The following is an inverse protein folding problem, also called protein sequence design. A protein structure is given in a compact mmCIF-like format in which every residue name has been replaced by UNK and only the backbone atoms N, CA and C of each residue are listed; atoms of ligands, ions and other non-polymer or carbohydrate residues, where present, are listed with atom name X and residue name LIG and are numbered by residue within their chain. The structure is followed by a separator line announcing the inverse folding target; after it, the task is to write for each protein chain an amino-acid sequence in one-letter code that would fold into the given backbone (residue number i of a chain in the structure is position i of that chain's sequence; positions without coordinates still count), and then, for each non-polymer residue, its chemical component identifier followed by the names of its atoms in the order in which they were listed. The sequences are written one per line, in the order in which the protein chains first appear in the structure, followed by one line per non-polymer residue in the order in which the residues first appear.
data_IF_878158969943
#
_entry.id   IF_878158969943
#
_cell.length_a   1.000
_cell.length_b   1.000
_cell.length_c   1.000
_cell.angle_alpha   90.00
_cell.angle_beta   90.00
_cell.angle_gamma   90.00
#
_symmetry.space_group_name_H-M   'P 1'
#
loop_
_entity.id
_entity.type
_entity.pdbx_description
1 polymer ?
#
# COMPACT_ATOMS: atom_id res chain seq x y z
N UNK A 1 -12.75 -2.69 3.29
CA UNK A 1 -11.39 -2.39 4.23
C UNK A 1 -11.26 -3.51 4.70
N UNK A 2 -9.98 -3.67 4.69
CA UNK A 2 -9.26 -5.31 5.43
C UNK A 2 -9.21 -5.21 6.76
N UNK A 3 -9.51 -4.33 7.39
CA UNK A 3 -9.66 -4.73 8.91
C UNK A 3 -8.55 -4.68 9.83
N UNK A 4 -7.39 -4.24 9.73
CA UNK A 4 -5.74 -5.01 10.31
C UNK A 4 -4.97 -4.71 8.91
N UNK A 5 -3.47 -5.11 9.16
CA UNK A 5 -2.56 -4.95 8.56
C UNK A 5 -1.91 -6.24 8.73
N UNK A 6 -1.26 -6.77 7.69
CA UNK A 6 -0.37 -8.04 7.76
C UNK A 6 1.00 -8.15 8.91
N UNK A 7 1.15 -8.58 9.90
CA UNK A 7 1.69 -8.09 10.99
C UNK A 7 2.60 -9.63 11.92
N UNK A 8 3.84 -10.28 11.13
CA UNK A 8 4.28 -11.56 11.56
C UNK A 8 4.61 -11.65 13.36
N UNK A 9 5.12 -10.40 13.68
CA UNK A 9 5.40 -10.04 15.53
C UNK A 9 3.43 -10.21 16.20
N UNK A 10 2.58 -9.73 15.35
CA UNK A 10 1.73 -9.73 16.46
C UNK A 10 0.61 -11.48 15.96
N UNK A 11 1.45 -12.32 15.29
CA UNK A 11 0.89 -13.23 14.49
C UNK A 11 -0.38 -13.44 13.50
N UNK A 12 -0.37 -11.93 12.77
CA UNK A 12 -1.52 -11.65 12.21
C UNK A 12 -1.01 -12.53 10.79
N UNK A 13 -1.98 -13.17 10.26
CA UNK A 13 -1.54 -13.57 8.79
C UNK A 13 -2.66 -12.94 7.98
N UNK A 14 -2.49 -13.08 6.64
CA UNK A 14 -3.05 -13.22 5.00
C UNK A 14 -4.41 -13.60 5.61
N UNK A 15 -4.63 -14.53 6.24
CA UNK A 15 -6.27 -15.19 6.12
C UNK A 15 -6.83 -14.75 7.80
N UNK A 16 -6.11 -13.65 8.25
CA UNK A 16 -6.37 -12.86 9.09
C UNK A 16 -7.35 -11.30 9.25
N UNK A 17 -6.59 -11.30 8.22
CA UNK A 17 -7.54 -9.93 7.13
C UNK A 17 -8.46 -10.06 6.17
N UNK A 18 -8.90 -9.35 6.15
CA UNK A 18 -10.30 -9.20 4.67
C UNK A 18 -9.46 -9.56 3.16
N UNK A 19 -8.49 -9.84 2.70
CA UNK A 19 -8.57 -10.63 1.84
C UNK A 19 -9.36 -11.20 1.13
N UNK A 20 -9.87 -12.60 1.68
CA UNK A 20 -11.06 -12.79 0.38
C UNK A 20 -11.78 -12.14 0.05
N UNK A 21 -12.37 -11.35 1.19
CA UNK A 21 -13.40 -10.45 0.79
C UNK A 21 -13.24 -9.67 -0.51
N UNK A 22 -11.62 -9.01 -0.53
CA UNK A 22 -10.99 -8.10 -1.56
C UNK A 22 -11.11 -8.72 -2.88
N UNK A 23 -10.65 -9.70 -2.95
CA UNK A 23 -10.81 -10.57 -4.41
C UNK A 23 -11.89 -10.90 -4.31
N UNK A 24 -13.43 -11.13 -4.03
CA UNK A 24 -14.29 -11.34 -4.13
C UNK A 24 -14.85 -10.22 -4.62
N UNK A 25 -14.07 -9.20 -4.25
CA UNK A 25 -14.95 -7.54 -4.91
C UNK A 25 -14.31 -7.46 -6.24
N UNK A 26 -12.82 -8.09 -6.77
CA UNK A 26 -12.40 -7.82 -7.65
C UNK A 26 -12.70 -8.50 -8.27
N UNK A 27 -13.85 -9.97 -8.86
CA UNK A 27 -14.40 -10.46 -9.21
C UNK A 27 -15.35 -9.55 -10.12
N UNK A 28 -15.92 -8.63 -10.24
CA UNK A 28 -16.48 -7.66 -11.01
C UNK A 28 -15.49 -6.38 -11.66
N UNK A 29 -16.09 -7.05 -13.04
CA UNK A 29 -14.69 -6.62 -14.54
C UNK A 29 -15.30 -4.95 -14.61
N UNK A 30 -16.50 -4.07 -13.80
CA UNK A 30 -15.96 -3.07 -13.63
C UNK A 30 -14.39 -2.08 -13.50
N UNK A 31 -13.89 -3.41 -12.14
CA UNK A 31 -12.58 -2.43 -11.45
C UNK A 31 -11.51 -2.59 -11.93
N UNK A 32 -11.11 -1.33 -12.90
CA UNK A 32 -9.91 -0.90 -13.33
C UNK A 32 -8.61 -0.67 -12.93
N UNK A 33 -8.86 -0.58 -11.57
CA UNK A 33 -7.46 0.15 -10.80
C UNK A 33 -8.26 0.09 -9.31
N UNK A 34 -6.62 -0.78 -8.41
CA UNK A 34 -6.91 -0.84 -6.84
C UNK A 34 -5.83 0.13 -6.36
N UNK A 35 -6.22 0.90 -5.69
CA UNK A 35 -5.05 1.73 -5.25
C UNK A 35 -5.11 1.35 -3.67
N UNK A 36 -3.80 1.21 -3.48
CA UNK A 36 -3.29 0.60 -2.13
C UNK A 36 -2.98 1.87 -1.03
N UNK A 37 -4.43 2.27 -0.31
CA UNK A 37 -3.97 2.76 0.49
C UNK A 37 -3.68 2.46 2.01
N UNK A 38 -2.97 1.31 2.02
CA UNK A 38 -2.65 0.70 3.77
C UNK A 38 -1.29 1.74 4.44
N UNK A 39 -1.14 1.67 5.73
CA UNK A 39 -0.10 2.97 6.39
C UNK A 39 1.33 2.30 5.66
N UNK A 40 1.47 4.16 5.64
CA UNK A 40 2.94 3.38 4.94
C UNK A 40 4.52 2.99 6.15
N UNK A 41 3.95 2.39 7.19
CA UNK A 41 4.93 1.65 8.02
C UNK A 41 4.90 0.51 7.56
N UNK A 42 5.87 -0.51 8.29
CA UNK A 42 6.39 -1.91 8.30
C UNK A 42 5.06 -2.48 7.85
N UNK A 43 4.29 -2.62 8.42
CA UNK A 43 3.06 -3.82 8.11
C UNK A 43 2.16 -3.73 6.92
N UNK A 44 2.24 -1.85 6.71
CA UNK A 44 1.34 -1.70 5.55
C UNK A 44 1.95 -1.57 4.21
N UNK A 45 3.51 -1.92 4.34
CA UNK A 45 4.27 -1.72 3.25
C UNK A 45 4.32 -3.35 2.83
N UNK A 46 4.17 -4.36 3.91
CA UNK A 46 4.58 -5.73 3.80
C UNK A 46 2.83 -6.11 3.72
N UNK A 47 2.27 -5.40 3.38
CA UNK A 47 0.08 -5.94 3.29
C UNK A 47 0.22 -5.31 1.84
N UNK A 48 0.36 -4.21 1.45
CA UNK A 48 0.39 -4.14 0.34
C UNK A 48 1.37 -4.41 -1.09
N UNK A 49 2.54 -5.07 -0.69
CA UNK A 49 3.21 -6.05 -1.32
C UNK A 49 2.41 -7.07 -1.74
N UNK A 50 2.04 -7.90 -0.48
CA UNK A 50 1.39 -9.24 -0.70
C UNK A 50 0.55 -8.78 -1.56
N UNK A 51 -0.62 -8.36 -1.25
CA UNK A 51 -2.07 -7.85 -2.34
C UNK A 51 -1.39 -7.67 -3.89
N UNK A 52 -0.29 -6.67 -3.89
CA UNK A 52 -0.04 -6.66 -5.22
C UNK A 52 0.83 -7.36 -5.83
N UNK A 53 1.38 -8.78 -5.20
CA UNK A 53 1.82 -9.79 -5.62
C UNK A 53 0.44 -10.93 -6.21
N UNK A 54 -0.45 -10.80 -5.20
CA UNK A 54 -1.65 -11.23 -5.33
C UNK A 54 -2.57 -11.40 -6.59
N UNK A 55 -2.33 -9.91 -6.75
CA UNK A 55 -3.32 -9.04 -7.98
C UNK A 55 -2.95 -9.30 -9.47
N UNK A 56 -1.15 -9.87 -9.15
CA UNK A 56 -0.51 -9.04 -10.20
C UNK A 56 -1.14 -10.26 -11.73
N UNK A 57 -1.79 -11.48 -11.26
CA UNK A 57 -2.15 -11.91 -12.90
C UNK A 57 -3.82 -11.58 -12.77
N UNK A 58 -3.96 -11.07 -12.15
CA UNK A 58 -5.53 -10.52 -12.42
C UNK A 58 -5.50 -9.26 -13.62
N UNK A 59 -4.49 -8.18 -14.18
CA UNK A 59 -4.05 -7.54 -15.18
C UNK A 59 -5.13 -6.19 -14.54
N UNK A 60 -5.42 -6.21 -13.57
CA UNK A 60 -5.99 -4.97 -12.87
C UNK A 60 -5.27 -4.52 -12.86
N UNK A 61 -5.06 -2.91 -13.03
CA UNK A 61 -4.11 -1.62 -12.69
C UNK A 61 -3.81 -1.48 -10.99
N UNK A 62 -2.46 -1.91 -10.82
CA UNK A 62 -2.16 -1.80 -8.99
C UNK A 62 -1.44 -0.07 -9.30
N UNK A 63 -1.92 0.41 -8.18
CA UNK A 63 -1.26 1.57 -7.68
C UNK A 63 -1.40 1.67 -6.20
N UNK A 64 0.05 2.70 -6.04
CA UNK A 64 0.36 3.05 -4.71
C UNK A 64 0.31 4.26 -4.18
N UNK A 65 -0.72 5.03 -3.05
CA UNK A 65 -0.42 6.50 -2.77
C UNK A 65 1.04 6.79 -2.47
N UNK A 66 1.11 8.24 -2.84
CA UNK A 66 2.48 8.45 -3.15
C UNK A 66 2.49 8.42 -0.86
N UNK A 67 4.55 8.80 -1.16
CA UNK A 67 5.15 8.41 0.70
C UNK A 67 6.05 9.64 0.22
N UNK A 68 6.06 10.40 1.20
CA UNK A 68 6.96 10.88 0.73
C UNK A 68 6.85 12.58 1.91
N UNK A 69 7.19 14.07 1.47
CA UNK A 69 6.82 15.18 2.22
C UNK A 69 5.74 16.00 1.87
N UNK A 70 4.96 16.08 3.03
CA UNK A 70 3.48 16.54 3.05
C UNK A 70 3.94 18.09 2.17
N UNK A 71 2.98 18.46 1.45
CA UNK A 71 2.37 19.94 1.20
C UNK A 71 2.86 20.67 2.27
N UNK A 72 3.61 22.03 1.70
CA UNK A 72 3.72 22.78 2.75
C UNK A 72 4.44 22.65 3.80
N UNK A 73 5.15 21.36 3.85
CA UNK A 73 5.90 20.96 5.36
C UNK A 73 7.69 21.33 4.79
N UNK A 74 8.25 21.88 6.09
CA UNK A 74 9.43 22.36 5.41
C UNK A 74 10.33 21.32 5.79
N UNK A 75 11.61 21.13 5.17
CA UNK A 75 12.68 20.17 4.95
C UNK A 75 13.37 19.51 6.11
N UNK A 76 13.35 20.88 6.59
CA UNK A 76 14.53 20.71 8.29
C UNK A 76 14.02 19.83 9.31
N UNK A 77 12.62 19.75 9.23
CA UNK A 77 11.80 19.13 10.16
C UNK A 77 11.27 17.50 9.96
N UNK A 78 11.52 17.31 8.44
CA UNK A 78 11.37 16.21 8.07
C UNK A 78 12.22 15.04 8.69
N UNK A 79 11.79 14.22 9.00
CA UNK A 79 12.89 13.07 9.29
C UNK A 79 13.11 12.18 8.05
N UNK A 80 14.82 11.55 8.10
CA UNK A 80 15.48 11.00 7.46
C UNK A 80 14.57 9.83 6.45
N UNK A 81 13.67 9.25 7.00
CA UNK A 81 12.71 8.43 6.17
C UNK A 81 11.61 8.66 5.33
N UNK A 82 11.01 9.55 5.69
CA UNK A 82 10.07 10.31 4.81
C UNK A 82 11.33 11.40 4.23
N UNK A 83 12.39 11.99 3.91
CA UNK A 83 12.87 12.14 3.04
C UNK A 83 13.46 11.51 1.81
N UNK A 84 13.70 10.20 2.64
CA UNK A 84 14.50 9.20 1.45
C UNK A 84 13.31 8.58 0.66
N UNK A 85 12.13 8.43 1.34
CA UNK A 85 10.77 8.26 0.73
C UNK A 85 10.33 9.01 -0.27
N UNK A 86 10.47 10.17 -0.37
CA UNK A 86 9.97 11.23 -1.10
C UNK A 86 11.26 11.18 -2.44
N UNK A 87 12.60 11.27 -2.07
CA UNK A 87 13.89 11.42 -3.55
C UNK A 87 13.81 9.75 -3.99
N UNK A 88 13.09 8.76 -3.80
CA UNK A 88 12.69 7.22 -4.22
C UNK A 88 11.30 7.45 -5.21
N UNK A 89 10.77 8.61 -4.43
CA UNK A 89 9.63 8.95 -5.38
C UNK A 89 9.20 9.80 -6.13
N UNK A 90 10.62 10.75 -6.38
CA UNK A 90 10.86 11.40 -7.04
C UNK A 90 10.75 11.50 -8.67
N UNK A 91 9.86 12.46 -9.06
CA UNK A 91 9.21 12.05 -11.08
C UNK A 91 9.85 13.40 -11.59
N UNK A 92 10.18 13.11 -13.31
CA UNK A 92 10.61 13.46 -13.94
C UNK A 92 9.16 14.97 -14.10
N UNK A 93 9.46 16.06 -14.87
CA UNK A 93 8.81 17.18 -14.82
C UNK A 93 8.17 17.29 -16.42
#
# INVERSE_FOLDING_TARGET
MLHGAISPMDGIGPEDIKIPDLLKRLQDDQVTEVILATNPNIEGEATAMYISRLLKPSGIKLSRIAHGLPVGGDLEYADEVTLSKALEGRREM
#
